data_IF_216824117690
#
_entry.id   IF_216824117690
#
_cell.length_a   1.000
_cell.length_b   1.000
_cell.length_c   1.000
_cell.angle_alpha   90.00
_cell.angle_beta   90.00
_cell.angle_gamma   90.00
#
_symmetry.space_group_name_H-M   'P 1'
#
loop_
_entity.id
_entity.type
_entity.pdbx_description
1 polymer ?
#
# COMPACT_ATOMS: atom_id res chain seq x y z
N UNK A 1 -25.82 7.55 21.65
CA UNK A 1 -24.23 7.95 20.97
C UNK A 1 -24.82 8.22 19.54
N UNK A 2 -25.30 9.42 19.10
CA UNK A 2 -25.26 9.54 17.75
C UNK A 2 -23.83 10.32 16.95
N UNK A 3 -23.01 9.20 16.62
CA UNK A 3 -22.18 9.85 16.06
C UNK A 3 -22.62 9.67 14.31
N UNK A 4 -22.43 10.47 13.75
CA UNK A 4 -22.86 11.02 12.40
C UNK A 4 -21.87 10.17 11.21
N UNK A 5 -22.84 9.43 10.71
CA UNK A 5 -22.72 8.15 9.85
C UNK A 5 -21.31 8.25 9.23
N UNK A 6 -21.07 9.82 8.63
CA UNK A 6 -20.05 9.67 7.67
C UNK A 6 -18.60 10.27 8.43
N UNK A 7 -18.39 10.03 9.51
CA UNK A 7 -17.60 9.98 10.08
C UNK A 7 -17.43 8.33 10.98
N UNK A 8 -18.42 7.69 11.19
CA UNK A 8 -18.13 6.20 11.33
C UNK A 8 -17.21 5.12 10.36
N UNK A 9 -17.36 5.30 9.04
CA UNK A 9 -16.50 5.33 8.41
C UNK A 9 -15.36 5.12 8.44
N UNK A 10 -14.77 6.27 8.62
CA UNK A 10 -13.48 6.93 8.51
C UNK A 10 -12.89 6.70 9.91
N UNK A 11 -13.27 6.89 11.03
CA UNK A 11 -12.91 6.34 12.15
C UNK A 11 -12.66 5.03 11.88
N UNK A 12 -13.95 3.93 11.90
CA UNK A 12 -13.28 2.76 11.64
C UNK A 12 -12.57 2.02 10.83
N UNK A 13 -12.22 2.84 9.67
CA UNK A 13 -10.99 2.61 8.11
C UNK A 13 -9.62 3.00 9.21
N UNK A 14 -9.70 4.19 9.85
CA UNK A 14 -8.61 4.26 11.11
C UNK A 14 -8.44 3.47 11.87
N UNK A 15 -9.02 3.04 12.72
CA UNK A 15 -8.64 2.89 13.77
C UNK A 15 -8.32 1.14 13.53
N UNK A 16 -9.14 0.99 12.32
CA UNK A 16 -8.38 -0.71 11.86
C UNK A 16 -7.55 -0.55 11.35
N UNK A 17 -6.76 0.41 10.93
CA UNK A 17 -5.89 0.15 10.11
C UNK A 17 -4.63 0.55 10.89
N UNK A 18 -4.87 1.76 12.06
CA UNK A 18 -4.21 1.58 12.86
C UNK A 18 -3.73 0.63 14.01
N UNK A 19 -4.83 -0.20 14.31
CA UNK A 19 -4.52 -1.34 15.08
C UNK A 19 -3.82 -2.32 14.30
N UNK A 20 -4.20 -2.60 13.02
CA UNK A 20 -3.40 -4.01 12.52
C UNK A 20 -1.90 -3.16 12.70
N UNK A 21 -1.74 -1.79 12.41
CA UNK A 21 -0.17 -1.36 12.29
C UNK A 21 0.47 -1.90 13.33
N UNK A 22 -0.13 -1.72 14.59
CA UNK A 22 0.34 -1.74 15.85
C UNK A 22 0.23 -3.53 16.26
N UNK A 23 -0.64 -4.04 16.21
CA UNK A 23 -0.55 -5.91 15.99
C UNK A 23 0.72 -6.25 15.52
N UNK A 24 0.75 -6.28 13.86
CA UNK A 24 1.53 -6.98 13.33
C UNK A 24 2.95 -6.42 13.38
N UNK A 25 3.34 -5.17 14.21
CA UNK A 25 4.94 -4.65 14.86
C UNK A 25 5.21 -5.20 15.87
N UNK A 26 3.86 -4.99 16.88
CA UNK A 26 4.21 -5.67 18.18
C UNK A 26 4.54 -7.52 18.07
N UNK A 27 3.78 -7.97 17.34
CA UNK A 27 4.39 -9.54 16.93
C UNK A 27 5.59 -9.68 16.72
N UNK A 28 6.39 -9.24 15.23
CA UNK A 28 7.58 -8.85 14.88
C UNK A 28 8.52 -8.82 15.53
N UNK A 29 8.25 -7.53 16.77
CA UNK A 29 9.27 -7.24 17.59
C UNK A 29 9.54 -8.31 18.85
N UNK A 30 8.32 -9.31 18.88
CA UNK A 30 8.37 -9.70 20.17
C UNK A 30 8.65 -11.28 19.61
N UNK A 31 8.59 -11.69 18.54
CA UNK A 31 9.65 -12.57 17.94
C UNK A 31 11.19 -12.37 17.46
N UNK A 32 11.14 -10.93 17.60
CA UNK A 32 12.78 -10.91 17.45
C UNK A 32 13.58 -10.72 18.64
N UNK A 33 13.00 -9.82 19.97
CA UNK A 33 13.82 -9.37 21.00
C UNK A 33 13.04 -10.45 21.87
N UNK A 34 12.30 -11.11 21.57
CA UNK A 34 11.62 -11.99 23.29
C UNK A 34 11.13 -10.85 24.22
N UNK A 35 10.75 -11.68 25.72
CA UNK A 35 9.72 -11.11 26.38
C UNK A 35 10.90 -10.63 27.42
N UNK A 36 11.56 -9.91 26.92
CA UNK A 36 12.67 -8.74 28.04
C UNK A 36 11.83 -7.77 28.80
N UNK A 37 12.32 -7.12 29.66
CA UNK A 37 11.87 -6.24 30.12
C UNK A 37 11.79 -4.93 29.61
N UNK A 38 12.83 -5.10 28.63
CA UNK A 38 12.95 -3.80 27.97
C UNK A 38 12.11 -3.72 26.29
N UNK A 39 11.32 -4.46 26.25
CA UNK A 39 10.33 -5.15 24.87
C UNK A 39 9.83 -4.03 24.57
N UNK A 40 8.61 -3.57 25.88
CA UNK A 40 7.54 -2.71 25.45
C UNK A 40 8.03 -1.26 25.33
N UNK A 41 9.01 -0.62 26.31
CA UNK A 41 9.61 0.75 25.90
C UNK A 41 10.63 0.82 24.35
N UNK A 42 11.17 -0.38 24.37
CA UNK A 42 12.14 -0.45 22.65
C UNK A 42 10.94 -0.33 21.97
N UNK A 43 10.17 -0.98 21.45
CA UNK A 43 9.12 -1.14 20.74
C UNK A 43 8.48 -0.04 20.82
N UNK A 44 7.90 0.53 21.98
CA UNK A 44 7.07 2.09 21.88
C UNK A 44 8.35 2.74 21.35
N UNK A 45 9.23 3.01 21.13
CA UNK A 45 10.20 4.40 20.56
C UNK A 45 10.55 3.70 18.85
N UNK A 46 10.26 2.71 19.03
CA UNK A 46 11.08 1.84 17.22
C UNK A 46 9.46 2.83 16.08
N UNK A 47 8.71 1.75 17.26
CA UNK A 47 6.90 1.56 16.19
C UNK A 47 6.92 3.36 15.32
N UNK A 48 6.74 4.10 16.45
CA UNK A 48 6.58 5.70 15.83
C UNK A 48 7.65 6.03 14.63
N UNK A 49 8.80 5.67 15.07
CA UNK A 49 9.97 6.18 14.11
C UNK A 49 9.54 5.37 12.75
N UNK A 50 9.68 4.53 12.77
CA UNK A 50 9.44 3.40 11.41
C UNK A 50 8.35 3.91 10.81
N UNK A 51 6.88 4.30 11.43
CA UNK A 51 5.87 5.26 11.20
C UNK A 51 5.78 6.22 10.29
N UNK A 52 6.55 7.45 11.04
CA UNK A 52 6.79 8.12 10.42
C UNK A 52 7.83 8.23 9.28
N UNK A 53 8.92 7.04 8.93
CA UNK A 53 9.45 7.48 8.23
C UNK A 53 8.68 6.66 6.95
N UNK A 54 7.92 5.47 7.04
CA UNK A 54 7.49 5.06 6.03
C UNK A 54 6.18 6.01 5.52
N UNK A 55 5.68 6.96 5.91
CA UNK A 55 4.69 7.92 5.84
C UNK A 55 5.64 9.11 4.89
N UNK A 56 6.66 9.85 5.18
CA UNK A 56 7.74 10.20 4.79
C UNK A 56 8.76 9.52 3.36
N UNK A 57 8.29 8.43 3.34
CA UNK A 57 8.88 7.68 2.31
C UNK A 57 7.94 7.52 1.37
N UNK A 58 6.50 6.93 1.78
CA UNK A 58 5.24 6.72 1.10
C UNK A 58 5.06 8.14 0.00
N UNK A 59 5.53 9.33 0.22
CA UNK A 59 5.54 10.79 0.01
C UNK A 59 6.35 10.66 -0.78
N UNK A 60 7.53 10.28 -0.85
CA UNK A 60 8.77 10.81 -1.70
C UNK A 60 9.38 10.13 -2.52
N UNK A 61 9.08 8.09 -2.21
CA UNK A 61 9.24 7.16 -2.97
C UNK A 61 8.65 7.53 -4.39
N UNK A 62 7.28 7.69 -4.45
CA UNK A 62 6.87 7.62 -5.46
C UNK A 62 6.94 8.70 -6.79
N UNK A 63 7.72 10.01 -5.80
CA UNK A 63 7.71 10.91 -6.84
C UNK A 63 9.61 10.45 -7.05
N UNK A 64 9.97 9.73 -6.64
CA UNK A 64 11.23 9.56 -6.88
C UNK A 64 11.38 8.32 -8.21
N UNK A 65 10.67 7.16 -8.01
CA UNK A 65 10.23 5.95 -8.46
C UNK A 65 9.65 6.73 -10.08
N UNK A 66 8.92 7.65 -9.99
CA UNK A 66 8.41 8.14 -11.17
C UNK A 66 9.45 8.82 -12.19
N UNK A 67 10.36 9.27 -11.14
CA UNK A 67 11.19 10.42 -12.25
C UNK A 67 12.56 9.06 -12.72
N UNK A 68 12.31 7.67 -11.77
CA UNK A 68 13.19 6.93 -12.62
C UNK A 68 12.38 6.25 -14.10
N UNK A 69 11.43 6.33 -13.57
CA UNK A 69 10.21 5.37 -14.65
C UNK A 69 10.30 6.19 -16.03
N UNK A 70 10.49 7.63 -15.85
CA UNK A 70 10.40 8.48 -17.11
C UNK A 70 11.85 7.94 -17.65
N UNK A 71 12.77 7.91 -17.12
CA UNK A 71 14.05 7.82 -17.90
C UNK A 71 14.21 5.99 -18.25
N UNK A 72 13.15 4.92 -18.41
CA UNK A 72 13.31 3.95 -18.88
C UNK A 72 12.02 4.43 -19.98
N UNK A 73 12.59 3.98 -21.31
CA UNK A 73 11.35 3.79 -21.87
C UNK A 73 11.17 2.68 -22.00
N UNK A 74 9.32 2.50 -21.73
CA UNK A 74 8.96 0.81 -21.73
C UNK A 74 8.90 0.66 -23.06
N UNK A 75 9.57 -0.44 -23.63
CA UNK A 75 9.39 -0.48 -25.21
C UNK A 75 8.61 -1.55 -24.54
N UNK A 76 7.11 -1.65 -24.95
CA UNK A 76 5.78 -2.64 -25.42
C UNK A 76 6.15 -3.01 -26.23
N UNK A 77 6.43 -4.17 -26.44
CA UNK A 77 7.01 -5.26 -27.77
C UNK A 77 5.76 -4.78 -28.49
N UNK A 78 5.90 -4.44 -29.95
CA UNK A 78 4.82 -4.10 -30.23
C UNK A 78 3.77 -5.31 -31.32
N UNK A 79 4.27 -6.60 -30.46
CA UNK A 79 3.40 -7.75 -30.90
C UNK A 79 2.48 -7.87 -29.56
N UNK A 80 2.52 -7.26 -28.37
CA UNK A 80 1.55 -7.17 -27.59
C UNK A 80 -0.23 -6.17 -27.53
N UNK A 81 0.69 -5.34 -28.22
CA UNK A 81 -0.41 -4.14 -29.04
C UNK A 81 -1.05 -4.65 -30.17
N UNK A 82 -0.83 -5.56 -30.46
CA UNK A 82 -1.45 -5.72 -32.04
C UNK A 82 -2.63 -7.06 -31.79
N UNK A 83 -2.05 -7.89 -30.70
CA UNK A 83 -3.21 -8.77 -30.17
C UNK A 83 -4.05 -8.33 -29.19
N UNK A 84 -4.09 -7.28 -28.42
CA UNK A 84 -4.91 -6.47 -28.42
C UNK A 84 -5.79 -5.45 -29.25
N UNK A 85 -5.74 -5.18 -30.28
CA UNK A 85 -6.09 -4.63 -31.69
C UNK A 85 -7.40 -5.58 -31.65
N UNK A 86 -6.52 -6.94 -32.13
CA UNK A 86 -7.31 -8.47 -32.64
C UNK A 86 -8.36 -8.61 -31.96
N UNK A 87 -8.09 -8.56 -30.62
CA UNK A 87 -8.87 -9.30 -29.24
C UNK A 87 -10.21 -8.02 -29.50
N UNK A 88 -9.90 -6.76 -29.03
CA UNK A 88 -11.05 -6.12 -29.53
C UNK A 88 -12.35 -5.90 -30.28
N UNK A 89 -11.82 -5.79 -31.75
CA UNK A 89 -11.80 -6.10 -33.11
C UNK A 89 -12.88 -7.51 -33.05
N UNK A 90 -12.05 -8.58 -33.08
CA UNK A 90 -13.12 -9.89 -32.66
C UNK A 90 -14.12 -9.95 -31.88
N UNK A 91 -14.16 -8.79 -30.47
CA UNK A 91 -15.18 -8.48 -29.39
C UNK A 91 -16.46 -7.64 -30.05
N UNK A 92 -15.78 -7.42 -30.92
CA UNK A 92 -16.82 -6.25 -31.66
C UNK A 92 -18.21 -6.92 -32.48
N UNK A 93 -17.29 -7.29 -33.57
CA UNK A 93 -17.67 -8.27 -34.84
C UNK A 93 -18.91 -9.17 -33.47
N UNK A 94 -18.51 -9.63 -32.75
CA UNK A 94 -19.34 -11.19 -31.83
C UNK A 94 -21.05 -9.96 -31.31
N UNK A 95 -21.08 -8.96 -31.42
CA UNK A 95 -21.61 -7.72 -30.56
C UNK A 95 -22.88 -7.55 -31.08
N UNK A 96 -22.64 -7.92 -32.88
CA UNK A 96 -23.09 -7.21 -33.51
C UNK A 96 -23.77 -8.43 -34.90
N UNK A 97 -24.04 -9.33 -34.22
CA UNK A 97 -24.71 -10.78 -34.69
C UNK A 97 -25.77 -11.14 -33.29
#
# INVERSE_FOLDING_TARGET
MEINSKYQNATYAFLSAFSMSLFISFIIVSINYGYSSEFLPRWLKIWPQAFVCAFVGSFFLPKIVQRIMNKIEFIEPPLLAEEHKFRKNKCKDKNIT
#
